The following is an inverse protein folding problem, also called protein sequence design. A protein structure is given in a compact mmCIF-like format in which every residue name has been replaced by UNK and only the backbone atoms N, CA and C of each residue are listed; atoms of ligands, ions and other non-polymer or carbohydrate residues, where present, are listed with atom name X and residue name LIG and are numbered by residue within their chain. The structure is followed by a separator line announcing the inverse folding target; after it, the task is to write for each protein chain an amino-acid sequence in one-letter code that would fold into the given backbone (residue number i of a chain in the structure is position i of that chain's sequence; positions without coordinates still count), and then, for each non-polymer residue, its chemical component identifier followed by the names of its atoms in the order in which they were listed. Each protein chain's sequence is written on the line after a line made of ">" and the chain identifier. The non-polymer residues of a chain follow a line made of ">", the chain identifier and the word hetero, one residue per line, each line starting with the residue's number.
data_IF_488585890830
#
_entry.id   IF_488585890830
#
_cell.length_a   1.000
_cell.length_b   1.000
_cell.length_c   1.000
_cell.angle_alpha   90.00
_cell.angle_beta   90.00
_cell.angle_gamma   90.00
#
_symmetry.space_group_name_H-M   'P 1'
#
loop_
_entity.id
_entity.type
_entity.pdbx_description
1 polymer ?
#
# COMPACT_ATOMS: atom_id res chain seq x y z
N UNK A 1 3.32 -13.02 -38.05
CA UNK A 1 2.86 -11.88 -37.81
C UNK A 1 2.18 -12.02 -36.33
N UNK A 2 1.34 -13.03 -36.16
CA UNK A 2 -0.52 -12.93 -35.62
C UNK A 2 -0.12 -13.31 -33.88
N UNK A 3 1.36 -13.84 -33.53
CA UNK A 3 1.31 -13.99 -32.10
C UNK A 3 1.90 -12.85 -31.26
N UNK A 4 2.13 -11.63 -32.06
CA UNK A 4 2.83 -10.44 -31.05
C UNK A 4 1.62 -9.83 -30.75
N UNK A 5 0.05 -9.53 -31.54
CA UNK A 5 -0.67 -8.80 -30.78
C UNK A 5 -1.62 -9.64 -30.21
N UNK A 6 -2.01 -10.90 -30.11
CA UNK A 6 -2.59 -11.60 -28.72
C UNK A 6 -1.93 -11.16 -27.77
N UNK A 7 -0.66 -11.09 -27.42
CA UNK A 7 -0.12 -11.06 -26.46
C UNK A 7 0.19 -9.35 -26.09
N UNK A 8 -0.03 -8.23 -26.82
CA UNK A 8 -0.36 -7.10 -26.21
C UNK A 8 -1.87 -7.09 -25.91
N UNK A 9 -2.84 -8.05 -26.66
CA UNK A 9 -4.14 -7.84 -26.00
C UNK A 9 -4.15 -8.11 -24.31
N UNK A 10 -3.54 -9.09 -24.20
CA UNK A 10 -3.87 -9.98 -23.23
C UNK A 10 -3.22 -9.19 -21.71
N UNK A 11 -1.98 -8.11 -22.29
CA UNK A 11 -1.12 -7.38 -21.30
C UNK A 11 -2.32 -6.18 -21.05
N UNK A 12 -2.99 -5.85 -22.20
CA UNK A 12 -3.92 -4.09 -21.96
C UNK A 12 -5.17 -5.07 -20.98
N UNK A 13 -5.45 -6.02 -21.24
CA UNK A 13 -6.96 -6.78 -20.36
C UNK A 13 -6.10 -6.88 -19.05
N UNK A 14 -5.33 -7.28 -18.50
CA UNK A 14 -4.46 -7.43 -17.05
C UNK A 14 -4.24 -5.88 -16.35
N UNK A 15 -3.56 -4.87 -17.62
CA UNK A 15 -3.40 -3.39 -16.97
C UNK A 15 -5.26 -3.04 -16.74
N UNK A 16 -6.27 -3.48 -17.49
CA UNK A 16 -7.39 -3.00 -16.84
C UNK A 16 -8.02 -3.01 -15.39
N UNK A 17 -7.94 -4.39 -15.26
CA UNK A 17 -8.18 -5.16 -14.48
C UNK A 17 -7.62 -4.75 -13.00
N UNK A 18 -6.25 -3.89 -13.45
CA UNK A 18 -5.37 -3.72 -11.95
C UNK A 18 -6.09 -1.92 -11.82
N UNK A 19 -6.37 -1.36 -13.06
CA UNK A 19 -6.37 -0.08 -13.06
C UNK A 19 -8.18 -0.32 -12.40
N UNK A 20 -9.10 -1.03 -12.28
CA UNK A 20 -10.68 -1.28 -11.71
C UNK A 20 -10.19 -1.66 -10.63
N UNK A 21 -9.27 -2.40 -10.01
CA UNK A 21 -8.87 -3.20 -8.44
C UNK A 21 -8.18 -1.75 -7.55
N UNK A 22 -7.65 -0.89 -8.27
CA UNK A 22 -7.02 0.52 -7.59
C UNK A 22 -8.14 1.53 -7.59
N UNK A 23 -9.27 1.95 -8.93
CA UNK A 23 -10.23 2.51 -8.25
C UNK A 23 -11.15 1.99 -6.88
N UNK A 24 -11.24 0.75 -6.92
CA UNK A 24 -12.29 0.26 -5.91
C UNK A 24 -11.58 0.50 -4.36
N UNK A 25 -9.90 0.98 -4.55
CA UNK A 25 -9.04 1.59 -3.04
C UNK A 25 -9.46 2.74 -2.82
N UNK A 26 -9.12 3.74 -3.91
CA UNK A 26 -9.16 5.01 -4.17
C UNK A 26 -10.13 5.84 -3.07
N UNK A 27 -11.23 5.35 -2.64
CA UNK A 27 -11.80 6.42 -1.49
C UNK A 27 -10.91 5.47 -0.20
N UNK A 28 -10.43 4.50 0.26
CA UNK A 28 -9.51 4.42 1.37
C UNK A 28 -8.43 5.01 1.34
N UNK A 29 -7.82 5.56 0.24
CA UNK A 29 -6.45 6.06 -0.26
C UNK A 29 -6.62 7.55 0.34
N UNK A 30 -7.89 7.99 0.12
CA UNK A 30 -8.39 9.26 -0.11
C UNK A 30 -8.58 9.75 1.89
N UNK A 31 -9.04 8.37 2.52
CA UNK A 31 -9.46 8.94 4.02
C UNK A 31 -8.22 8.21 4.41
N UNK A 32 -7.14 7.84 4.33
CA UNK A 32 -5.92 7.38 4.92
C UNK A 32 -4.65 8.82 4.83
N UNK A 33 -4.79 9.52 3.12
CA UNK A 33 -4.83 10.73 3.54
C UNK A 33 -5.20 12.26 4.08
N UNK A 34 -6.49 11.74 4.03
CA UNK A 34 -7.23 13.08 5.06
C UNK A 34 -6.47 12.91 6.52
N UNK A 35 -6.80 11.44 7.20
CA UNK A 35 -6.54 11.02 8.72
C UNK A 35 -4.83 11.70 8.72
N UNK A 36 -3.94 11.61 7.93
CA UNK A 36 -2.37 11.85 7.81
C UNK A 36 -1.88 13.70 8.20
N UNK A 37 -3.66 14.17 7.07
CA UNK A 37 -3.39 15.59 6.98
C UNK A 37 -3.81 16.06 7.77
N UNK A 38 -5.04 15.46 8.75
CA UNK A 38 -5.79 15.97 10.03
C UNK A 38 -4.81 15.85 11.22
N UNK A 39 -4.04 14.78 11.26
CA UNK A 39 -3.10 14.98 12.34
C UNK A 39 -1.38 14.87 12.13
N UNK A 40 -0.85 16.46 11.49
CA UNK A 40 0.66 16.11 11.47
C UNK A 40 1.00 16.02 12.61
N UNK A 41 2.29 15.26 12.51
CA UNK A 41 3.58 15.07 13.68
C UNK A 41 4.60 15.67 12.47
N UNK A 42 5.61 16.17 14.35
CA UNK A 42 6.84 17.10 13.49
C UNK A 42 8.19 15.69 13.68
N UNK A 43 8.79 15.68 12.79
CA UNK A 43 10.08 15.14 12.18
C UNK A 43 10.64 14.14 13.51
N UNK A 44 10.97 13.29 13.79
CA UNK A 44 11.81 12.48 14.68
C UNK A 44 10.76 12.67 15.85
N UNK A 45 9.46 12.96 15.79
CA UNK A 45 8.45 13.29 17.34
C UNK A 45 7.51 12.62 16.95
N UNK A 46 6.90 11.86 15.94
CA UNK A 46 5.50 11.21 15.35
C UNK A 46 5.54 9.90 16.27
N UNK A 47 4.69 9.79 17.41
CA UNK A 47 3.97 8.53 18.08
C UNK A 47 2.96 8.05 17.17
N UNK A 48 2.01 8.62 16.95
CA UNK A 48 0.64 8.10 16.60
C UNK A 48 0.38 7.99 14.56
N UNK A 49 1.34 8.71 13.71
CA UNK A 49 1.52 8.18 12.73
C UNK A 49 2.28 6.91 12.31
N UNK A 50 3.28 6.46 12.72
CA UNK A 50 4.33 5.30 12.92
C UNK A 50 3.39 3.90 13.25
N UNK A 51 2.50 4.45 14.60
CA UNK A 51 1.31 3.47 15.16
C UNK A 51 0.50 3.13 14.27
N UNK A 52 -0.35 4.15 13.41
CA UNK A 52 -1.33 4.06 12.87
C UNK A 52 -0.87 3.05 11.41
N UNK A 53 0.38 3.91 10.58
CA UNK A 53 0.80 3.05 9.59
C UNK A 53 1.17 1.38 9.70
N UNK A 54 1.94 0.57 11.41
CA UNK A 54 1.98 -0.28 11.62
C UNK A 54 0.24 -1.16 11.78
N UNK A 55 -0.52 -0.27 12.38
CA UNK A 55 -1.98 -0.93 12.66
C UNK A 55 -2.54 -1.69 11.30
N UNK A 56 -2.48 -0.33 10.36
CA UNK A 56 -2.92 -0.67 9.00
C UNK A 56 -2.03 -2.05 8.36
N UNK A 57 -0.97 -2.02 8.64
CA UNK A 57 -0.64 -3.38 8.22
C UNK A 57 -0.14 -4.75 8.52
N UNK A 58 -0.56 -4.43 10.05
CA UNK A 58 -0.58 -5.50 10.94
C UNK A 58 -2.00 -6.18 10.28
N UNK A 59 -2.91 -4.91 10.33
CA UNK A 59 -4.75 -5.62 9.81
C UNK A 59 -4.55 -6.40 8.20
N UNK A 60 -3.59 -5.78 7.46
CA UNK A 60 -3.41 -6.60 5.99
C UNK A 60 -2.58 -8.14 6.15
N UNK A 61 -2.62 -8.93 7.47
CA UNK A 61 -1.70 -9.71 8.20
C UNK A 61 -0.10 -10.08 7.77
N UNK A 62 0.27 -8.39 7.66
CA UNK A 62 1.82 -8.89 7.46
C UNK A 62 2.73 -8.83 8.69
N UNK A 63 3.65 -9.31 8.24
CA UNK A 63 4.55 -9.00 9.82
C UNK A 63 5.47 -7.44 9.81
N UNK A 64 5.03 -6.95 11.00
CA UNK A 64 5.35 -5.43 10.84
C UNK A 64 6.44 -5.31 11.87
N UNK A 65 7.32 -4.46 12.17
CA UNK A 65 8.29 -4.36 13.30
C UNK A 65 8.38 -2.57 12.78
N UNK A 66 8.16 -1.87 14.42
CA UNK A 66 7.93 -0.75 14.77
C UNK A 66 9.49 -0.41 15.53
N UNK A 67 10.20 0.90 15.21
CA UNK A 67 11.08 1.30 16.06
C UNK A 67 12.08 1.58 15.23
N UNK A 68 12.13 0.68 14.08
CA UNK A 68 13.22 0.91 12.96
C UNK A 68 14.19 2.13 12.58
N UNK A 69 15.07 2.65 13.23
CA UNK A 69 15.67 3.63 13.03
C UNK A 69 15.00 4.84 13.72
N UNK A 70 14.45 4.67 14.64
CA UNK A 70 14.26 5.53 15.72
C UNK A 70 12.18 5.21 15.81
N UNK A 71 11.98 6.02 14.89
CA UNK A 71 10.01 5.82 14.40
C UNK A 71 9.68 5.39 13.12
N UNK A 72 10.75 4.62 12.12
CA UNK A 72 10.28 4.16 11.08
C UNK A 72 9.71 2.65 11.44
N UNK A 73 8.83 2.31 10.24
CA UNK A 73 8.35 0.80 10.39
C UNK A 73 8.59 0.25 9.12
N UNK A 74 8.60 -1.11 8.90
CA UNK A 74 8.80 -1.88 8.30
C UNK A 74 7.78 -2.93 7.69
N UNK A 75 7.57 -3.12 6.89
CA UNK A 75 6.23 -3.96 6.90
C UNK A 75 6.86 -4.98 5.62
N UNK A 76 6.98 -6.36 6.14
CA UNK A 76 7.48 -7.83 5.14
C UNK A 76 6.08 -8.20 4.38
N UNK A 77 6.12 -8.46 3.08
CA UNK A 77 5.24 -9.33 2.58
C UNK A 77 6.04 -9.95 1.63
N UNK A 78 5.46 -11.82 2.18
CA UNK A 78 6.50 -13.17 1.54
C UNK A 78 5.50 -13.01 0.10
N UNK A 79 6.19 -13.25 -1.21
CA UNK A 79 5.25 -13.09 -2.08
C UNK A 79 4.92 -14.75 -2.51
N UNK A 80 5.57 -15.44 -1.84
CA UNK A 80 5.04 -17.16 -1.64
C UNK A 80 3.61 -17.24 -1.19
N UNK A 81 3.05 -16.36 -0.64
CA UNK A 81 1.23 -16.43 0.13
C UNK A 81 0.59 -16.02 -0.68
N UNK A 82 1.18 -15.48 -2.32
CA UNK A 82 -0.10 -15.20 -2.85
C UNK A 82 -0.85 -15.94 -3.98
#
# INVERSE_FOLDING_TARGET
>A
MSINTKKLSVQNEKLQQLVSKLENLYPEMVSIRRHLHQYPEISHQEVETPNYIAEYYRALGLEVRTGVGGRGVVAKFNADHA
#
